data_IF_822109223226
#
_entry.id   IF_822109223226
#
_cell.length_a   1.000
_cell.length_b   1.000
_cell.length_c   1.000
_cell.angle_alpha   90.00
_cell.angle_beta   90.00
_cell.angle_gamma   90.00
#
_symmetry.space_group_name_H-M   'P 1'
#
loop_
_entity.id
_entity.type
_entity.pdbx_description
1 polymer ?
#
# COMPACT_ATOMS: atom_id res chain seq x y z
N UNK A 1 13.21 -42.41 -0.89
CA UNK A 1 12.59 -43.88 -0.05
C UNK A 1 12.33 -44.01 1.10
N UNK A 2 10.88 -43.96 1.62
CA UNK A 2 10.23 -44.48 1.88
C UNK A 2 10.93 -46.19 2.56
N UNK A 3 10.60 -46.87 3.50
CA UNK A 3 9.11 -47.26 4.22
C UNK A 3 9.96 -46.99 6.00
N UNK A 4 9.21 -46.79 7.18
CA UNK A 4 8.27 -47.56 7.72
C UNK A 4 8.73 -48.42 9.21
N UNK A 5 7.89 -47.99 10.16
CA UNK A 5 7.74 -49.37 11.54
C UNK A 5 7.95 -48.67 12.86
N UNK A 6 6.60 -48.65 13.13
CA UNK A 6 6.29 -48.71 14.58
C UNK A 6 6.93 -49.38 15.87
N UNK A 7 6.32 -48.61 16.70
CA UNK A 7 6.06 -49.45 18.30
C UNK A 7 6.75 -49.85 19.38
N UNK A 8 7.00 -49.14 20.10
CA UNK A 8 6.58 -50.02 21.94
C UNK A 8 7.07 -48.88 22.74
N UNK A 9 6.41 -48.26 23.46
CA UNK A 9 6.44 -48.05 24.58
C UNK A 9 5.01 -47.90 26.03
N UNK A 10 5.63 -48.81 26.75
CA UNK A 10 4.92 -48.96 27.78
C UNK A 10 4.78 -47.70 28.92
N UNK A 11 3.40 -47.69 29.49
CA UNK A 11 3.44 -47.59 30.83
C UNK A 11 2.87 -48.21 31.44
N UNK A 12 3.19 -48.75 32.47
CA UNK A 12 2.72 -49.32 33.63
C UNK A 12 1.35 -48.68 34.62
N UNK A 13 0.70 -50.22 34.89
CA UNK A 13 -0.52 -49.99 35.81
C UNK A 13 -0.18 -49.62 37.13
N UNK A 14 -0.72 -48.52 37.33
CA UNK A 14 -0.48 -48.41 38.58
C UNK A 14 -1.64 -47.29 39.30
N UNK A 15 -3.10 -47.48 39.36
CA UNK A 15 -3.75 -47.51 40.72
C UNK A 15 -4.91 -48.89 40.93
N UNK A 16 -4.39 -49.47 41.83
CA UNK A 16 -5.40 -49.97 42.62
C UNK A 16 -5.45 -49.96 43.84
N UNK A 17 -6.08 -49.63 44.25
CA UNK A 17 -6.54 -49.22 45.59
C UNK A 17 -8.06 -48.03 45.64
N UNK A 18 -8.86 -48.90 45.53
CA UNK A 18 -10.46 -48.88 45.67
C UNK A 18 -10.93 -48.64 47.31
N UNK A 19 -11.13 -47.66 47.59
CA UNK A 19 -11.87 -47.58 49.15
C UNK A 19 -13.48 -48.09 49.68
N UNK A 20 -13.53 -49.14 50.22
CA UNK A 20 -15.04 -49.90 50.49
C UNK A 20 -16.19 -48.98 50.83
N UNK A 21 -17.04 -49.62 49.95
CA UNK A 21 -18.45 -48.50 50.43
C UNK A 21 -19.02 -47.56 49.54
N UNK A 22 -19.17 -47.75 48.09
CA UNK A 22 -19.99 -47.37 47.15
C UNK A 22 -20.71 -48.38 46.28
N UNK A 23 -22.09 -48.51 45.88
CA UNK A 23 -22.99 -49.10 45.38
C UNK A 23 -22.39 -49.62 43.82
N UNK A 24 -23.53 -50.66 43.23
CA UNK A 24 -22.64 -51.06 42.09
C UNK A 24 -23.68 -50.32 41.21
N UNK A 25 -22.95 -49.77 39.97
CA UNK A 25 -23.15 -49.08 38.83
C UNK A 25 -24.70 -50.22 38.44
N UNK A 26 -26.29 -49.63 38.23
CA UNK A 26 -27.33 -50.09 37.98
C UNK A 26 -27.03 -48.95 36.76
N UNK A 27 -27.24 -49.86 34.93
CA UNK A 27 -27.18 -49.28 33.88
C UNK A 27 -28.75 -48.58 34.21
N UNK A 28 -29.14 -47.59 34.04
CA UNK A 28 -30.19 -46.70 33.90
C UNK A 28 -30.01 -45.78 32.68
N UNK A 29 -30.81 -46.15 31.91
CA UNK A 29 -31.06 -45.53 30.43
C UNK A 29 -31.43 -43.84 30.97
N UNK A 30 -30.65 -43.25 31.52
CA UNK A 30 -31.05 -41.56 31.77
C UNK A 30 -30.90 -41.05 30.74
N UNK A 31 -31.58 -40.55 29.34
CA UNK A 31 -31.08 -39.79 28.58
C UNK A 31 -31.10 -38.74 29.27
N UNK A 32 -30.02 -37.78 29.80
CA UNK A 32 -29.62 -36.42 30.88
C UNK A 32 -30.74 -35.47 29.78
N UNK A 33 -32.00 -35.17 30.58
CA UNK A 33 -32.69 -34.42 30.06
C UNK A 33 -31.77 -32.70 29.61
N UNK A 34 -31.32 -32.18 28.30
CA UNK A 34 -31.53 -31.46 28.11
C UNK A 34 -30.20 -30.40 28.93
N UNK A 35 -29.08 -30.61 28.26
CA UNK A 35 -27.66 -28.96 28.80
C UNK A 35 -28.43 -28.14 28.34
N UNK A 36 -29.44 -27.47 28.60
CA UNK A 36 -30.12 -26.52 28.30
C UNK A 36 -28.37 -25.30 28.15
N UNK A 37 -28.58 -25.20 26.77
CA UNK A 37 -27.83 -23.88 27.08
C UNK A 37 -27.84 -22.59 27.74
N UNK A 38 -27.36 -22.97 28.92
CA UNK A 38 -28.01 -21.63 30.11
C UNK A 38 -28.27 -20.45 29.25
N UNK A 39 -28.61 -19.16 29.70
CA UNK A 39 -28.50 -17.92 28.90
C UNK A 39 -27.07 -17.27 28.13
N UNK A 40 -26.75 -18.01 29.81
CA UNK A 40 -24.85 -17.72 30.13
C UNK A 40 -24.15 -17.80 28.68
N UNK A 41 -24.65 -19.58 28.62
CA UNK A 41 -23.54 -20.07 27.06
C UNK A 41 -23.96 -19.29 25.48
N UNK A 42 -24.80 -18.86 26.00
CA UNK A 42 -25.51 -17.99 24.03
C UNK A 42 -24.85 -16.83 24.60
N UNK A 43 -24.58 -16.00 25.93
CA UNK A 43 -24.28 -14.77 25.71
C UNK A 43 -23.17 -14.76 26.06
N UNK A 44 -22.20 -15.93 26.32
CA UNK A 44 -20.72 -15.65 26.55
C UNK A 44 -20.18 -16.22 24.70
N UNK A 45 -20.92 -16.83 24.35
CA UNK A 45 -20.96 -17.41 22.58
C UNK A 45 -20.98 -16.08 21.89
N UNK A 46 -21.76 -14.90 21.90
CA UNK A 46 -22.04 -13.70 21.38
C UNK A 46 -20.88 -13.22 22.16
N UNK A 47 -20.53 -12.75 23.19
CA UNK A 47 -19.66 -11.89 23.83
C UNK A 47 -18.08 -12.29 23.19
N UNK A 48 -18.18 -14.11 22.72
CA UNK A 48 -16.80 -14.23 22.19
C UNK A 48 -16.62 -13.89 20.77
N UNK A 49 -17.70 -14.29 19.62
CA UNK A 49 -17.55 -13.97 18.32
C UNK A 49 -17.55 -11.98 18.27
N UNK A 50 -17.98 -11.13 19.39
CA UNK A 50 -18.21 -9.71 18.89
C UNK A 50 -16.17 -9.59 19.61
N UNK A 51 -15.95 -10.11 20.38
CA UNK A 51 -14.23 -10.21 20.98
C UNK A 51 -13.68 -10.43 19.17
N UNK A 52 -14.00 -11.25 18.81
CA UNK A 52 -13.00 -11.98 17.41
C UNK A 52 -13.35 -10.96 16.42
N UNK A 53 -14.59 -10.77 16.45
CA UNK A 53 -14.50 -9.42 15.33
C UNK A 53 -14.27 -8.46 15.76
N UNK A 54 -14.19 -7.71 16.79
CA UNK A 54 -13.77 -6.41 17.19
C UNK A 54 -11.81 -6.74 16.71
N UNK A 55 -10.91 -7.76 16.87
CA UNK A 55 -9.57 -8.17 17.00
C UNK A 55 -9.87 -8.14 15.80
N UNK A 56 -9.94 -9.03 15.02
CA UNK A 56 -10.18 -8.82 13.15
C UNK A 56 -10.34 -7.64 12.76
N UNK A 57 -11.54 -6.93 13.09
CA UNK A 57 -11.07 -5.34 12.80
C UNK A 57 -10.23 -4.62 12.83
N UNK A 58 -9.72 -4.78 14.05
CA UNK A 58 -8.71 -3.97 14.68
C UNK A 58 -7.03 -4.49 13.57
N UNK A 59 -7.46 -5.66 13.44
CA UNK A 59 -5.70 -6.24 12.95
C UNK A 59 -5.99 -5.34 11.22
N UNK A 60 -7.32 -5.26 10.57
CA UNK A 60 -7.40 -5.21 9.66
C UNK A 60 -7.08 -4.20 9.09
N UNK A 61 -7.93 -3.31 9.82
CA UNK A 61 -7.12 -1.42 9.84
C UNK A 61 -6.05 -1.47 9.77
N UNK A 62 -5.45 -2.49 11.12
CA UNK A 62 -3.84 -2.32 11.42
C UNK A 62 -2.98 -2.32 9.88
N UNK A 63 -3.41 -3.49 8.89
CA UNK A 63 -2.81 -4.17 8.19
C UNK A 63 -3.40 -3.15 6.63
N UNK A 64 -4.24 -2.55 6.55
CA UNK A 64 -4.76 -1.78 5.75
C UNK A 64 -4.11 -0.20 5.76
N UNK A 65 -3.80 0.10 6.48
CA UNK A 65 -3.22 1.24 6.94
C UNK A 65 -1.50 1.27 6.44
N UNK A 66 -0.80 0.01 7.05
CA UNK A 66 0.46 -0.48 6.50
C UNK A 66 0.64 -0.66 5.02
N UNK A 67 -0.46 -1.50 4.70
CA UNK A 67 -0.56 -1.74 3.27
C UNK A 67 -0.46 -0.47 1.94
N UNK A 68 -1.58 0.16 2.64
CA UNK A 68 -1.94 1.41 1.71
C UNK A 68 -0.79 2.25 1.94
N UNK A 69 -0.02 2.87 3.02
CA UNK A 69 1.57 3.26 3.18
C UNK A 69 2.20 2.63 1.67
N UNK A 70 2.34 1.69 2.37
CA UNK A 70 3.78 1.02 1.22
C UNK A 70 3.16 0.72 -0.29
N UNK A 71 1.87 0.84 -0.35
CA UNK A 71 1.79 0.81 -2.16
C UNK A 71 1.51 2.47 -2.37
N UNK A 72 1.28 3.13 -1.77
CA UNK A 72 1.06 4.46 -2.12
C UNK A 72 2.61 4.92 -2.12
N UNK A 73 3.54 4.71 -1.38
CA UNK A 73 5.37 5.01 -1.57
C UNK A 73 5.57 3.96 -2.68
N UNK A 74 5.08 3.05 -3.43
CA UNK A 74 5.55 2.39 -4.95
C UNK A 74 5.12 3.04 -5.60
N UNK A 75 4.05 3.35 -5.87
CA UNK A 75 3.21 3.88 -7.12
C UNK A 75 3.79 5.33 -7.28
N UNK A 76 3.98 6.57 -5.79
CA UNK A 76 4.35 7.51 -5.76
C UNK A 76 5.86 7.70 -6.29
N UNK A 77 6.91 7.06 -6.02
CA UNK A 77 8.43 6.71 -6.56
C UNK A 77 8.34 6.20 -8.17
N UNK A 78 7.54 5.43 -8.51
CA UNK A 78 7.31 5.06 -10.19
C UNK A 78 6.49 6.25 -11.01
N UNK A 79 5.45 6.55 -10.19
CA UNK A 79 4.54 8.06 -11.01
C UNK A 79 5.86 9.20 -11.15
N UNK A 80 6.43 9.63 -9.69
CA UNK A 80 7.24 10.84 -9.58
C UNK A 80 8.44 10.24 -10.58
N UNK A 81 9.01 9.07 -10.92
CA UNK A 81 10.67 8.84 -11.44
C UNK A 81 9.95 9.66 -13.03
N UNK A 82 8.55 8.79 -13.72
CA UNK A 82 8.13 9.64 -14.77
C UNK A 82 8.26 10.81 -15.01
N UNK A 83 7.59 11.29 -13.98
CA UNK A 83 7.42 13.01 -14.14
C UNK A 83 8.62 13.85 -14.28
N UNK A 84 9.41 13.49 -13.58
CA UNK A 84 10.97 14.21 -12.88
C UNK A 84 11.87 13.84 -14.90
N UNK A 85 12.21 12.36 -14.70
CA UNK A 85 12.59 12.01 -16.66
C UNK A 85 12.02 13.12 -17.86
N UNK A 86 10.64 13.34 -17.45
CA UNK A 86 10.09 14.65 -18.00
C UNK A 86 10.41 15.99 -18.12
N UNK A 87 10.53 16.36 -16.77
CA UNK A 87 11.22 17.44 -16.29
C UNK A 87 12.35 17.84 -17.26
N UNK A 88 13.47 16.30 -16.94
CA UNK A 88 14.95 16.29 -16.67
C UNK A 88 15.01 16.56 -18.13
N UNK A 89 14.25 15.98 -19.26
CA UNK A 89 14.30 16.43 -20.67
C UNK A 89 14.33 17.41 -21.32
N UNK A 90 13.38 18.37 -20.43
CA UNK A 90 13.17 19.17 -21.03
C UNK A 90 14.36 20.46 -20.40
N UNK A 91 14.79 20.29 -19.15
CA UNK A 91 15.67 21.12 -18.92
C UNK A 91 16.94 21.01 -19.38
N UNK A 92 17.52 19.57 -19.95
CA UNK A 92 18.30 19.38 -20.91
C UNK A 92 18.73 19.84 -22.27
N UNK A 93 17.15 20.12 -22.79
CA UNK A 93 17.10 20.80 -23.95
C UNK A 93 16.74 22.33 -23.46
N UNK A 94 16.33 23.01 -23.05
CA UNK A 94 16.81 24.72 -22.51
C UNK A 94 17.85 24.84 -22.14
N UNK A 95 18.72 23.93 -21.39
CA UNK A 95 20.12 24.61 -21.06
C UNK A 95 20.98 24.73 -22.26
N UNK A 96 20.31 23.33 -23.47
CA UNK A 96 21.20 23.27 -24.69
C UNK A 96 21.22 24.86 -25.58
N UNK A 97 19.81 24.66 -25.91
CA UNK A 97 19.74 25.74 -26.72
C UNK A 97 20.19 27.08 -25.69
N UNK A 98 19.65 27.76 -24.56
CA UNK A 98 20.02 28.92 -23.51
C UNK A 98 21.95 28.83 -23.86
N UNK A 99 22.70 28.25 -24.27
CA UNK A 99 24.13 28.14 -24.78
C UNK A 99 24.53 28.83 -26.36
N UNK A 100 23.20 28.42 -26.60
CA UNK A 100 23.38 28.94 -28.15
C UNK A 100 23.31 30.42 -28.83
N UNK A 101 23.73 31.14 -29.33
CA UNK A 101 24.61 32.16 -29.48
C UNK A 101 23.49 32.85 -30.39
N UNK A 102 22.85 32.07 -31.59
CA UNK A 102 21.97 32.68 -32.71
C UNK A 102 20.52 32.78 -32.24
N UNK A 103 20.13 32.44 -31.14
CA UNK A 103 18.95 32.70 -30.37
C UNK A 103 18.78 34.00 -30.41
N UNK A 104 17.22 34.58 -30.90
CA UNK A 104 16.92 36.13 -30.47
C UNK A 104 17.16 36.63 -29.16
N UNK A 105 17.00 37.54 -28.41
CA UNK A 105 16.63 37.71 -27.26
C UNK A 105 15.52 37.64 -26.46
N UNK A 106 14.06 37.53 -27.17
CA UNK A 106 13.14 37.12 -26.55
C UNK A 106 12.97 35.58 -26.50
N UNK A 107 13.74 35.19 -27.51
CA UNK A 107 13.39 33.32 -27.13
C UNK A 107 14.56 33.26 -25.79
N UNK A 108 15.37 33.79 -25.56
CA UNK A 108 16.44 33.41 -24.83
C UNK A 108 15.87 33.71 -23.38
N UNK A 109 14.71 34.52 -23.08
CA UNK A 109 13.94 34.97 -22.09
C UNK A 109 13.07 33.63 -21.81
N UNK A 110 12.48 33.23 -22.78
CA UNK A 110 11.40 32.35 -22.88
C UNK A 110 12.15 31.24 -22.39
N UNK A 111 13.32 30.52 -22.64
CA UNK A 111 14.00 29.61 -22.53
C UNK A 111 14.28 29.81 -20.86
N UNK A 112 14.85 31.00 -20.79
CA UNK A 112 15.27 31.07 -19.13
C UNK A 112 13.84 31.11 -17.89
N UNK A 113 12.73 32.16 -18.64
CA UNK A 113 11.57 31.23 -17.91
C UNK A 113 10.89 29.93 -17.72
N UNK A 114 11.61 29.22 -18.57
CA UNK A 114 10.99 27.44 -18.74
C UNK A 114 11.99 26.78 -17.98
N UNK A 115 13.52 27.19 -17.98
CA UNK A 115 14.50 27.01 -16.78
C UNK A 115 13.86 27.18 -15.68
N UNK A 116 13.79 28.50 -15.18
CA UNK A 116 12.80 28.70 -13.44
C UNK A 116 11.45 27.83 -13.22
N UNK A 117 10.95 27.61 -14.07
CA UNK A 117 9.75 27.08 -14.23
C UNK A 117 9.90 25.42 -13.77
N UNK A 118 11.14 25.33 -13.99
CA UNK A 118 11.39 23.33 -13.72
C UNK A 118 12.17 23.50 -12.59
N UNK A 119 13.13 24.36 -12.17
CA UNK A 119 14.08 24.55 -11.13
C UNK A 119 12.62 24.95 -9.99
N UNK A 120 11.81 25.37 -9.78
CA UNK A 120 10.77 26.11 -8.62
C UNK A 120 9.51 24.85 -8.66
N UNK A 121 9.71 23.63 -9.26
CA UNK A 121 8.74 22.61 -9.16
C UNK A 121 9.10 21.99 -7.90
N UNK A 122 7.88 21.72 -7.28
CA UNK A 122 8.09 20.81 -5.95
C UNK A 122 8.81 19.83 -5.70
N UNK A 123 9.64 19.68 -4.48
CA UNK A 123 10.43 18.73 -4.12
C UNK A 123 10.43 18.26 -3.50
N UNK A 124 9.02 18.79 -2.17
CA UNK A 124 8.69 18.07 -1.12
C UNK A 124 7.46 17.89 -0.92
N UNK A 125 6.63 16.81 -0.50
CA UNK A 125 5.35 16.53 -0.13
C UNK A 125 5.07 17.27 0.91
N UNK A 126 4.35 18.46 1.28
CA UNK A 126 4.05 18.79 2.40
C UNK A 126 2.52 17.91 3.19
N UNK A 127 2.59 17.36 4.30
CA UNK A 127 1.57 16.32 4.59
C UNK A 127 0.03 17.30 4.72
N UNK A 128 -0.03 18.36 4.80
CA UNK A 128 -1.26 19.67 5.10
C UNK A 128 -1.88 20.09 3.90
N UNK A 129 -1.21 20.19 2.81
CA UNK A 129 -1.43 20.84 1.77
C UNK A 129 -2.16 19.95 0.41
N UNK A 130 -3.32 19.95 0.62
CA UNK A 130 -4.37 19.94 -0.68
C UNK A 130 -4.29 20.85 -1.62
N UNK A 131 -3.23 22.05 -1.99
CA UNK A 131 -2.82 22.79 -2.77
C UNK A 131 -1.88 23.22 -3.60
N UNK A 132 -1.12 22.18 -3.15
CA UNK A 132 0.27 22.04 -4.28
C UNK A 132 -0.76 21.44 -5.20
N UNK A 133 -0.89 22.02 -6.65
CA UNK A 133 -1.69 21.74 -7.99
C UNK A 133 -0.27 21.53 -8.50
N UNK A 134 0.48 19.98 -8.04
CA UNK A 134 1.37 19.96 -9.25
C UNK A 134 1.36 19.16 -10.48
N UNK A 135 -0.32 18.96 -10.94
CA UNK A 135 -0.84 19.25 -12.10
C UNK A 135 -0.41 20.21 -13.07
N UNK A 136 -1.25 21.58 -12.50
CA UNK A 136 -1.11 22.99 -12.98
C UNK A 136 -0.10 23.31 -12.80
N UNK A 137 1.12 22.99 -12.52
CA UNK A 137 2.74 23.68 -12.29
C UNK A 137 3.09 23.14 -13.87
N UNK A 138 2.85 20.90 -13.54
CA UNK A 138 3.35 20.47 -14.90
C UNK A 138 2.72 21.24 -16.16
N UNK A 139 1.49 21.30 -16.50
CA UNK A 139 0.99 21.35 -17.63
C UNK A 139 1.57 23.30 -18.02
N UNK A 140 1.80 23.77 -16.93
CA UNK A 140 2.07 25.26 -17.37
C UNK A 140 4.03 24.99 -18.09
N UNK A 141 4.63 24.03 -17.19
CA UNK A 141 5.85 23.56 -17.75
C UNK A 141 5.69 23.33 -19.42
N UNK A 142 5.29 22.46 -19.16
CA UNK A 142 4.52 21.55 -20.69
C UNK A 142 4.22 22.70 -21.54
N UNK A 143 3.31 23.34 -21.70
CA UNK A 143 3.21 24.50 -22.20
C UNK A 143 4.00 25.80 -23.00
N UNK A 144 5.35 26.00 -21.85
CA UNK A 144 6.16 26.96 -22.05
C UNK A 144 7.04 26.11 -22.83
N UNK A 145 7.36 24.79 -22.53
CA UNK A 145 8.05 23.79 -23.71
C UNK A 145 7.57 23.89 -24.90
N UNK A 146 6.27 23.69 -25.21
CA UNK A 146 5.94 23.79 -26.76
C UNK A 146 5.92 24.89 -26.81
N UNK A 147 5.79 25.67 -26.69
CA UNK A 147 6.43 27.52 -27.16
C UNK A 147 7.91 27.68 -27.30
N UNK A 148 8.46 27.03 -26.80
CA UNK A 148 9.98 27.24 -27.22
C UNK A 148 10.01 26.54 -28.28
N UNK A 149 9.60 24.90 -28.36
CA UNK A 149 9.98 23.81 -29.80
C UNK A 149 9.18 25.04 -30.58
N UNK A 150 7.91 25.35 -30.90
CA UNK A 150 7.53 26.45 -31.74
C UNK A 150 8.29 27.32 -32.33
N UNK A 151 8.90 28.43 -31.32
CA UNK A 151 10.24 29.42 -31.94
C UNK A 151 11.27 28.74 -32.74
N UNK A 152 11.56 27.77 -32.17
CA UNK A 152 12.09 26.89 -32.89
C UNK A 152 12.31 26.14 -34.10
N UNK A 153 11.23 25.93 -34.28
CA UNK A 153 10.72 25.14 -35.89
C UNK A 153 10.76 23.59 -35.64
N UNK A 154 11.01 23.16 -34.19
CA UNK A 154 11.15 21.71 -33.76
C UNK A 154 10.35 21.41 -33.02
N UNK A 155 9.78 19.73 -33.83
CA UNK A 155 8.56 19.29 -33.12
C UNK A 155 8.85 18.85 -31.61
N UNK A 156 7.63 19.44 -31.03
CA UNK A 156 7.44 18.88 -29.81
C UNK A 156 7.88 17.56 -29.54
N UNK A 157 9.25 16.91 -29.04
CA UNK A 157 8.81 15.27 -28.21
C UNK A 157 8.20 15.24 -27.06
N UNK A 158 7.24 15.04 -26.43
CA UNK A 158 6.38 15.06 -25.78
C UNK A 158 7.20 13.47 -24.36
N UNK A 159 7.67 13.34 -24.29
CA UNK A 159 7.75 12.06 -22.92
C UNK A 159 6.40 12.23 -22.19
N UNK A 160 5.70 11.99 -22.17
CA UNK A 160 4.41 12.51 -21.49
C UNK A 160 4.85 10.95 -20.30
N UNK A 161 5.01 11.80 -19.24
CA UNK A 161 4.31 10.73 -17.62
C UNK A 161 3.20 10.26 -17.72
N UNK A 162 2.26 10.42 -18.57
CA UNK A 162 0.83 9.92 -18.18
C UNK A 162 0.38 8.81 -18.71
N UNK A 163 0.88 8.03 -19.73
CA UNK A 163 0.19 7.44 -20.99
C UNK A 163 0.41 6.04 -21.10
N UNK A 164 0.81 5.12 -19.64
CA UNK A 164 0.48 3.86 -19.62
C UNK A 164 -0.76 3.43 -18.76
N UNK A 165 -1.76 2.96 -18.91
CA UNK A 165 -2.88 2.56 -18.75
C UNK A 165 -2.91 0.90 -18.77
N UNK A 166 -2.65 0.55 -18.01
CA UNK A 166 -2.90 -1.18 -17.97
C UNK A 166 -4.32 -1.24 -17.71
#
# INVERSE_FOLDING_TARGET
MILAGRMCGRPTNRWRAHPPGAQPFMFAHGWSPGRLITMDSIDSLNHLEEQFFEAGYQVGVQDGQEAGQLEGHQLGDKEGFKLWEELGYYLGQAQIWGGTQDNTAKLKAKIQNLIALIEAFPTHNPPESHEADILSHLNNIRANYRMCCANMGLRPRIREAGTESV
#
